data_IF_781600619533
#
_entry.id   IF_781600619533
#
_cell.length_a   1.000
_cell.length_b   1.000
_cell.length_c   1.000
_cell.angle_alpha   90.00
_cell.angle_beta   90.00
_cell.angle_gamma   90.00
#
_symmetry.space_group_name_H-M   'P 1'
#
loop_
_entity.id
_entity.type
_entity.pdbx_description
1 polymer ?
#
# COMPACT_ATOMS: atom_id res chain seq x y z
N UNK A 1 -2.04 -0.17 0.55
CA UNK A 1 -3.18 -1.02 1.24
C UNK A 1 -3.81 -2.20 1.00
N UNK A 2 -4.60 -2.16 0.06
CA UNK A 2 -5.57 -2.82 -0.28
C UNK A 2 -4.95 -3.27 -1.46
N UNK A 3 -3.86 -3.18 -2.50
CA UNK A 3 -2.97 -4.27 -3.13
C UNK A 3 -2.29 -5.12 -2.38
N UNK A 4 -1.63 -5.15 -1.24
CA UNK A 4 -0.68 -6.11 -0.60
C UNK A 4 -1.73 -6.62 -0.10
N UNK A 5 -2.96 -6.62 0.65
CA UNK A 5 -4.26 -7.59 1.35
C UNK A 5 -4.84 -7.85 0.44
N UNK A 6 -4.97 -7.94 -1.02
CA UNK A 6 -5.39 -8.59 -2.27
C UNK A 6 -4.10 -9.61 -3.12
N UNK A 7 -2.60 -9.08 -2.75
CA UNK A 7 -1.51 -10.21 -3.07
C UNK A 7 -1.53 -11.36 -1.98
N UNK A 8 -2.04 -10.59 -0.20
CA UNK A 8 -2.19 -11.84 0.51
C UNK A 8 -3.11 -12.72 0.09
N UNK A 9 -4.11 -12.30 0.01
CA UNK A 9 -5.69 -13.59 0.22
C UNK A 9 -5.42 -13.89 -1.71
N UNK A 10 -4.58 -13.66 -2.08
CA UNK A 10 -3.77 -14.76 -3.76
C UNK A 10 -3.09 -15.73 -2.63
N UNK A 11 -2.21 -14.98 -2.33
CA UNK A 11 -0.62 -15.74 -2.32
C UNK A 11 -1.49 -17.22 -0.78
N UNK A 12 -1.99 -17.02 0.04
CA UNK A 12 -2.83 -17.86 0.68
C UNK A 12 -3.21 -19.09 -0.30
N UNK A 13 -4.10 -18.42 -1.26
CA UNK A 13 -4.96 -19.60 -2.35
C UNK A 13 -6.61 -19.56 -1.74
N UNK A 14 -6.83 -18.56 -1.52
CA UNK A 14 -8.45 -18.49 -1.13
C UNK A 14 -9.12 -17.39 -2.19
N UNK A 15 -9.57 -17.71 -2.91
CA UNK A 15 -9.95 -16.94 -4.53
C UNK A 15 -11.33 -15.92 -3.71
N UNK A 16 -11.66 -16.38 -2.63
CA UNK A 16 -12.86 -15.23 -2.69
C UNK A 16 -13.04 -15.25 -1.37
N UNK A 17 -11.88 -15.48 -0.38
CA UNK A 17 -12.40 -15.34 1.08
C UNK A 17 -10.61 -14.87 1.57
N UNK A 18 -10.67 -13.32 2.39
CA UNK A 18 -12.02 -12.58 2.84
C UNK A 18 -13.04 -12.04 1.72
N UNK A 19 -14.20 -11.86 2.17
CA UNK A 19 -14.66 -10.62 0.29
C UNK A 19 -14.04 -9.58 0.21
N UNK A 20 -14.33 -9.05 -1.03
CA UNK A 20 -13.75 -7.50 -1.12
C UNK A 20 -14.57 -6.41 -0.10
N UNK A 21 -15.62 -6.53 0.06
CA UNK A 21 -16.15 -5.51 1.18
C UNK A 21 -15.42 -5.62 2.46
N UNK A 22 -14.71 -6.21 2.88
CA UNK A 22 -14.15 -6.54 3.99
C UNK A 22 -12.09 -5.95 3.89
N UNK A 23 -12.03 -7.05 2.49
CA UNK A 23 -10.81 -6.04 2.32
C UNK A 23 -10.65 -4.11 2.18
N UNK A 24 -12.10 -3.82 1.53
CA UNK A 24 -11.64 -2.69 1.48
C UNK A 24 -12.40 -2.10 2.81
N UNK A 25 -13.20 -2.23 3.32
CA UNK A 25 -13.10 -1.64 5.00
C UNK A 25 -12.23 -1.92 5.70
N UNK A 26 -11.29 -3.05 5.86
CA UNK A 26 -10.04 -3.16 6.43
C UNK A 26 -8.80 -2.02 5.99
N UNK A 27 -8.68 -1.47 4.71
CA UNK A 27 -8.49 -1.21 3.93
C UNK A 27 -8.04 0.10 4.51
N UNK A 28 -8.88 0.81 4.34
CA UNK A 28 -10.01 1.89 4.87
C UNK A 28 -9.77 2.07 6.50
N UNK A 29 -10.15 1.28 7.00
CA UNK A 29 -9.45 1.56 9.02
C UNK A 29 -8.10 1.58 8.80
N UNK A 30 -7.36 0.65 7.85
CA UNK A 30 -5.69 1.04 8.17
C UNK A 30 -5.27 2.20 7.69
N UNK A 31 -5.76 2.61 6.47
CA UNK A 31 -5.58 4.15 6.22
C UNK A 31 -5.77 5.58 6.24
N UNK A 32 -7.08 5.22 7.49
CA UNK A 32 -7.56 6.69 8.68
C UNK A 32 -6.44 6.11 9.77
N UNK A 33 -6.08 4.97 9.97
CA UNK A 33 -5.04 4.74 11.21
C UNK A 33 -3.79 5.01 10.51
N UNK A 34 -3.46 4.76 9.94
CA UNK A 34 -2.13 5.64 9.28
C UNK A 34 -1.88 6.29 9.10
N UNK A 35 -3.03 7.37 8.70
CA UNK A 35 -2.67 8.84 8.75
C UNK A 35 -3.69 9.84 9.79
N UNK A 36 -3.96 9.17 10.90
CA UNK A 36 -4.02 9.89 12.20
C UNK A 36 -3.01 11.35 11.90
N UNK A 37 -1.97 10.93 12.70
CA UNK A 37 -0.91 12.37 12.68
C UNK A 37 -1.40 12.86 11.94
N UNK A 38 -1.41 13.12 11.06
CA UNK A 38 -1.68 13.91 9.49
C UNK A 38 -3.10 14.91 9.57
N UNK A 39 -4.11 13.82 10.07
CA UNK A 39 -5.17 14.12 9.83
C UNK A 39 -5.60 15.07 11.36
N UNK A 40 -4.79 14.57 12.80
CA UNK A 40 -4.71 15.27 13.83
C UNK A 40 -3.88 16.76 13.41
N UNK A 41 -3.21 17.08 12.94
CA UNK A 41 -2.07 18.40 12.30
C UNK A 41 -3.18 18.86 10.94
N UNK A 42 -3.93 18.53 10.34
CA UNK A 42 -5.13 19.44 9.99
C UNK A 42 -6.31 20.06 10.64
N UNK A 43 -6.51 19.46 11.30
CA UNK A 43 -7.44 19.30 12.46
C UNK A 43 -7.02 20.68 13.16
N UNK A 44 -6.22 20.64 13.65
CA UNK A 44 -6.05 21.63 14.47
C UNK A 44 -5.17 22.81 14.14
N UNK A 45 -4.81 22.98 12.69
CA UNK A 45 -4.09 23.91 12.32
C UNK A 45 -5.02 24.75 11.06
N UNK A 46 -5.66 23.86 10.49
CA UNK A 46 -6.88 24.22 9.80
C UNK A 46 -8.07 24.42 10.33
N UNK A 47 -8.55 22.72 10.65
CA UNK A 47 -10.20 22.57 10.69
C UNK A 47 -10.56 24.13 11.62
N UNK A 48 -9.73 24.08 12.90
CA UNK A 48 -10.84 24.65 13.88
C UNK A 48 -10.68 26.00 14.30
N UNK A 49 -9.27 26.32 13.72
CA UNK A 49 -9.12 27.78 13.55
C UNK A 49 -9.81 28.41 12.38
N UNK A 50 -10.78 27.53 11.51
CA UNK A 50 -11.16 28.00 10.73
C UNK A 50 -12.80 28.26 11.20
N UNK A 51 -13.10 26.86 11.70
CA UNK A 51 -14.57 27.19 12.53
C UNK A 51 -14.46 28.17 13.52
N UNK A 52 -13.49 28.58 13.98
CA UNK A 52 -13.00 29.65 15.41
C UNK A 52 -13.12 31.51 14.63
N UNK A 53 -13.12 30.87 13.47
CA UNK A 53 -12.90 32.26 12.43
C UNK A 53 -11.96 33.27 12.36
N UNK A 54 -10.38 32.61 12.87
CA UNK A 54 -9.60 32.77 13.27
C UNK A 54 -8.43 32.87 11.93
N UNK A 55 -8.60 32.20 10.94
CA UNK A 55 -8.05 31.64 9.49
C UNK A 55 -9.62 32.36 8.84
N UNK A 56 -9.26 32.71 7.44
CA UNK A 56 -9.75 32.49 6.04
C UNK A 56 -9.61 31.27 5.69
N UNK A 57 -10.58 30.72 4.66
CA UNK A 57 -11.03 29.62 3.60
C UNK A 57 -9.44 29.04 2.87
N UNK A 58 -8.87 30.57 2.56
CA UNK A 58 -7.93 30.35 1.08
C UNK A 58 -6.53 29.94 2.15
N UNK A 59 -6.58 30.44 3.88
CA UNK A 59 -5.16 30.01 4.71
C UNK A 59 -5.78 28.87 5.38
N UNK A 60 -6.59 28.12 5.57
CA UNK A 60 -7.03 27.08 5.89
C UNK A 60 -6.70 25.97 4.67
N UNK A 61 -7.20 26.26 3.43
CA UNK A 61 -6.78 25.12 2.58
C UNK A 61 -5.21 25.45 2.16
N UNK A 62 -4.28 26.50 2.52
CA UNK A 62 -2.56 26.55 1.96
C UNK A 62 -2.18 25.80 3.57
N UNK A 63 -2.52 25.92 4.58
CA UNK A 63 -2.47 24.51 5.54
C UNK A 63 -2.71 23.52 5.47
N UNK A 64 -3.65 22.95 4.72
CA UNK A 64 -4.18 21.45 4.70
C UNK A 64 -2.85 20.86 3.27
N UNK A 65 -2.52 22.01 2.48
CA UNK A 65 -1.52 21.59 1.36
C UNK A 65 -0.57 21.13 1.87
N UNK A 66 -0.48 22.45 2.79
CA UNK A 66 1.58 22.19 3.37
C UNK A 66 1.39 20.81 4.30
N UNK A 67 0.11 20.32 5.03
CA UNK A 67 0.46 18.98 5.87
C UNK A 67 0.27 18.05 4.89
N UNK A 68 -0.24 17.58 4.11
CA UNK A 68 -0.21 16.81 2.88
C UNK A 68 0.69 16.44 2.07
N UNK A 69 1.57 17.59 1.66
CA UNK A 69 2.85 17.92 1.06
C UNK A 69 3.85 17.23 2.05
N UNK A 70 3.84 17.05 3.26
CA UNK A 70 4.78 16.80 4.56
C UNK A 70 4.09 15.26 4.61
N UNK A 71 3.03 14.93 4.17
CA UNK A 71 2.78 13.07 4.09
C UNK A 71 3.64 12.78 3.22
N UNK A 72 3.31 13.40 2.14
CA UNK A 72 3.68 12.31 0.85
C UNK A 72 5.43 13.15 0.03
N UNK A 73 5.57 13.88 1.04
CA UNK A 73 7.03 13.86 0.70
C UNK A 73 7.99 13.08 1.19
N UNK A 74 7.18 12.38 2.41
CA UNK A 74 8.42 10.88 3.16
C UNK A 74 7.97 9.67 2.45
N UNK A 75 7.37 9.82 1.05
CA UNK A 75 7.00 8.64 1.15
C UNK A 75 7.46 8.52 -0.40
N UNK A 76 7.30 9.72 -1.35
CA UNK A 76 7.72 9.83 -2.84
C UNK A 76 9.13 9.63 -3.05
N UNK A 77 9.16 8.81 -3.97
CA UNK A 77 11.04 8.36 -4.77
C UNK A 77 11.07 9.35 -5.67
N UNK A 78 12.30 10.15 -5.46
CA UNK A 78 12.87 10.62 -6.36
C UNK A 78 12.48 10.56 -7.87
N UNK A 79 12.98 9.44 -8.00
CA UNK A 79 12.89 8.93 -9.47
C UNK A 79 11.46 8.76 -9.88
N UNK A 80 10.62 8.78 -9.16
CA UNK A 80 9.27 8.45 -9.36
C UNK A 80 8.81 10.18 -9.80
N UNK A 81 9.54 11.23 -9.28
CA UNK A 81 9.08 12.87 -9.28
C UNK A 81 9.94 12.97 -10.78
N UNK A 82 11.28 12.57 -11.19
CA UNK A 82 11.57 12.68 -11.78
C UNK A 82 10.79 12.05 -13.46
N UNK A 83 10.55 11.17 -13.37
CA UNK A 83 9.78 10.46 -14.31
C UNK A 83 9.04 11.16 -15.25
N UNK A 84 7.88 12.22 -14.16
CA UNK A 84 6.91 13.23 -14.69
C UNK A 84 7.39 14.18 -15.52
N UNK A 85 8.75 14.34 -15.02
CA UNK A 85 9.40 15.94 -15.71
C UNK A 85 10.16 15.41 -16.83
N UNK A 86 10.32 14.19 -16.77
CA UNK A 86 11.44 13.67 -18.09
C UNK A 86 9.96 13.51 -19.16
N UNK A 87 9.13 13.39 -18.92
CA UNK A 87 7.71 13.51 -20.08
C UNK A 87 7.40 14.28 -20.08
N UNK A 88 7.42 15.55 -19.06
CA UNK A 88 6.49 17.14 -19.89
C UNK A 88 8.23 17.74 -20.37
N UNK A 89 9.00 17.59 -20.34
CA UNK A 89 10.63 17.82 -20.50
C UNK A 89 10.74 19.42 -20.31
N UNK A 90 10.55 19.30 -18.99
CA UNK A 90 10.98 20.45 -17.99
C UNK A 90 11.87 20.30 -17.20
N UNK A 91 12.54 20.84 -16.62
CA UNK A 91 13.89 20.49 -15.42
C UNK A 91 13.13 20.36 -14.67
N UNK A 92 13.54 19.24 -13.63
CA UNK A 92 13.11 19.35 -12.46
C UNK A 92 13.49 20.01 -10.99
N UNK A 93 13.10 20.68 -10.20
CA UNK A 93 13.60 21.15 -9.20
C UNK A 93 14.81 20.57 -8.06
N UNK A 94 15.48 21.29 -7.49
CA UNK A 94 16.59 20.71 -6.80
C UNK A 94 15.96 19.76 -5.62
N UNK A 95 15.09 20.47 -4.88
CA UNK A 95 14.18 20.41 -3.67
C UNK A 95 12.97 19.41 -3.62
N UNK A 96 12.41 18.44 -3.36
CA UNK A 96 11.36 18.02 -3.26
C UNK A 96 10.30 18.93 -2.97
N UNK A 97 10.52 20.15 -1.90
CA UNK A 97 9.46 21.34 -1.49
C UNK A 97 8.82 22.02 -2.17
N UNK A 98 10.09 22.25 -3.51
CA UNK A 98 9.70 23.07 -4.80
C UNK A 98 9.02 22.39 -5.75
N UNK A 99 8.36 21.10 -5.42
CA UNK A 99 7.69 20.11 -6.44
C UNK A 99 6.37 20.80 -6.64
N UNK A 100 5.72 21.31 -7.54
CA UNK A 100 4.09 21.58 -7.83
C UNK A 100 3.30 20.20 -7.19
N UNK A 101 2.29 20.55 -6.70
CA UNK A 101 1.69 19.64 -6.12
C UNK A 101 0.83 18.82 -7.64
N UNK A 102 0.79 19.05 -8.54
CA UNK A 102 -0.27 18.71 -9.59
C UNK A 102 1.36 17.25 -9.73
N UNK A 103 2.42 17.72 -9.53
CA UNK A 103 2.93 16.54 -10.29
C UNK A 103 3.13 15.25 -8.88
N UNK A 104 3.44 16.08 -7.62
CA UNK A 104 3.66 15.55 -6.49
C UNK A 104 2.46 14.42 -6.65
N UNK A 105 1.48 14.31 -6.72
CA UNK A 105 0.57 13.91 -6.37
C UNK A 105 0.24 12.11 -7.01
N UNK A 106 1.06 12.61 -8.52
CA UNK A 106 0.88 11.51 -9.18
C UNK A 106 1.95 10.90 -8.82
N UNK A 107 3.41 11.26 -8.55
CA UNK A 107 4.35 10.87 -8.14
C UNK A 107 4.28 9.89 -7.09
N UNK A 108 3.36 10.35 -6.07
CA UNK A 108 3.39 9.87 -4.94
C UNK A 108 2.83 8.29 -5.35
N UNK A 109 1.50 8.99 -5.97
CA UNK A 109 0.39 7.26 -6.27
C UNK A 109 1.44 6.07 -6.51
N UNK A 110 2.53 6.51 -7.81
CA UNK A 110 3.26 5.97 -8.79
C UNK A 110 4.04 4.75 -7.61
N UNK A 111 4.68 5.94 -6.68
CA UNK A 111 5.62 5.06 -5.30
C UNK A 111 5.14 4.65 -4.77
N UNK A 112 3.95 4.49 -4.15
CA UNK A 112 3.27 3.67 -3.14
C UNK A 112 2.65 2.52 -3.69
N UNK A 113 2.31 2.53 -5.15
CA UNK A 113 1.41 1.39 -5.78
C UNK A 113 3.53 0.48 -5.99
N UNK A 114 4.25 1.01 -6.66
CA UNK A 114 5.65 0.32 -6.86
C UNK A 114 5.84 -0.41 -5.10
N UNK A 115 5.75 0.04 -4.58
CA UNK A 115 6.39 -0.21 -2.87
C UNK A 115 4.57 -1.14 -2.85
N UNK A 116 3.54 -1.02 -2.79
CA UNK A 116 2.52 -2.20 -2.44
C UNK A 116 3.15 -3.56 -3.23
N UNK A 117 3.06 -3.63 -4.65
CA UNK A 117 3.89 -4.50 -5.33
C UNK A 117 4.68 -5.05 -5.04
N UNK A 118 6.47 -4.53 -4.43
CA UNK A 118 7.10 -5.01 -4.01
C UNK A 118 7.06 -5.61 -2.77
N UNK A 119 6.33 -5.28 -2.20
CA UNK A 119 5.80 -5.79 -0.76
C UNK A 119 5.07 -6.94 -1.29
N UNK A 120 3.81 -6.94 -1.65
CA UNK A 120 3.04 -8.06 -2.28
C UNK A 120 3.85 -9.05 -3.00
N UNK A 121 4.45 -8.75 -3.94
CA UNK A 121 5.43 -9.81 -3.80
C UNK A 121 6.81 -10.61 -3.44
N UNK A 122 6.99 -9.84 -2.53
CA UNK A 122 8.12 -10.24 -1.33
C UNK A 122 7.15 -11.79 -0.17
N UNK A 123 5.76 -11.18 -0.11
CA UNK A 123 5.06 -11.76 0.17
C UNK A 123 4.45 -13.35 -0.08
N UNK A 124 4.19 -12.95 -1.23
CA UNK A 124 4.19 -13.88 -2.34
C UNK A 124 4.71 -15.24 -2.21
N UNK A 125 6.43 -14.77 -2.65
CA UNK A 125 7.60 -15.71 -2.72
C UNK A 125 7.37 -17.36 -2.03
N UNK A 126 7.44 -16.97 -0.84
CA UNK A 126 7.14 -18.15 0.56
C UNK A 126 6.31 -18.92 0.09
N UNK A 127 4.86 -18.50 -0.33
CA UNK A 127 3.79 -19.02 -0.74
C UNK A 127 3.70 -19.84 -1.94
N UNK A 128 4.39 -19.26 -2.74
CA UNK A 128 4.73 -20.29 -4.06
C UNK A 128 5.77 -20.72 -4.09
N UNK A 129 6.90 -21.03 -3.30
CA UNK A 129 7.95 -21.72 -3.34
C UNK A 129 6.98 -23.20 -2.30
N UNK A 130 6.13 -23.10 -1.60
CA UNK A 130 5.42 -24.30 -0.99
C UNK A 130 4.26 -24.46 -2.09
N UNK A 131 3.82 -24.35 -2.71
CA UNK A 131 2.68 -24.73 -3.63
C UNK A 131 3.47 -25.14 -4.49
N UNK A 132 5.08 -24.86 -5.23
CA UNK A 132 5.93 -25.99 -5.85
C UNK A 132 6.48 -26.81 -5.42
N UNK A 133 6.36 -27.17 -4.03
CA UNK A 133 7.13 -28.43 -3.35
C UNK A 133 6.04 -28.81 -3.21
N UNK A 134 4.62 -28.77 -2.62
CA UNK A 134 3.55 -29.58 -2.39
C UNK A 134 3.36 -30.10 -4.22
N UNK A 135 3.55 -29.02 -4.81
CA UNK A 135 3.42 -29.96 -6.45
C UNK A 135 4.16 -31.14 -6.94
N UNK A 136 5.04 -30.69 -6.84
CA UNK A 136 6.17 -31.98 -6.65
C UNK A 136 6.54 -33.17 -6.43
N UNK A 137 5.89 -33.60 -4.79
CA UNK A 137 5.46 -34.48 -4.04
C UNK A 137 4.90 -34.87 -4.85
N UNK A 138 3.52 -34.38 -5.04
CA UNK A 138 2.42 -34.69 -5.40
C UNK A 138 2.32 -35.67 -6.55
N UNK A 139 2.87 -35.29 -7.45
CA UNK A 139 3.40 -35.83 -8.57
C UNK A 139 4.46 -36.68 -8.76
N UNK A 140 4.96 -37.11 -7.61
CA UNK A 140 6.09 -38.14 -7.75
C UNK A 140 5.34 -39.38 -6.96
N UNK A 141 4.06 -38.33 -5.97
CA UNK A 141 3.07 -39.37 -5.88
C UNK A 141 2.35 -40.47 -7.00
N UNK A 142 1.93 -39.64 -7.96
CA UNK A 142 1.42 -39.95 -8.85
C UNK A 142 -0.16 -39.65 -9.04
N UNK A 143 -0.03 -38.48 -8.16
CA UNK A 143 -1.74 -38.03 -7.42
C UNK A 143 -1.65 -36.64 -8.31
N UNK A 144 -1.80 -36.93 -9.79
CA UNK A 144 -1.93 -35.23 -10.93
C UNK A 144 -3.45 -34.72 -10.94
N UNK A 145 -4.54 -35.58 -10.28
CA UNK A 145 -5.90 -35.05 -10.44
C UNK A 145 -5.78 -34.60 -8.94
N UNK A 146 -5.17 -34.43 -8.15
CA UNK A 146 -5.20 -33.15 -6.58
C UNK A 146 -4.53 -31.85 -7.15
N UNK A 147 -5.35 -30.79 -6.92
CA UNK A 147 -5.29 -29.66 -6.97
C UNK A 147 -4.01 -29.39 -6.20
N UNK A 148 -2.78 -29.00 -6.35
CA UNK A 148 -1.79 -28.14 -5.52
C UNK A 148 -2.06 -27.40 -3.87
N UNK A 149 -3.13 -26.32 -4.99
CA UNK A 149 -3.17 -25.10 -4.15
C UNK A 149 -4.10 -25.83 -3.04
N UNK A 150 -4.79 -26.60 -2.94
CA UNK A 150 -6.14 -27.08 -1.88
C UNK A 150 -5.29 -27.65 -1.07
N UNK A 151 -4.03 -28.67 -1.59
CA UNK A 151 -3.61 -29.32 -0.52
C UNK A 151 -2.21 -28.57 0.08
N UNK A 152 -1.69 -27.95 -0.10
CA UNK A 152 -0.77 -26.89 0.65
C UNK A 152 -1.55 -25.86 1.33
N UNK A 153 -2.89 -25.58 0.92
CA UNK A 153 -3.54 -24.55 2.16
C UNK A 153 -3.32 -24.49 3.34
N UNK A 154 -3.40 -25.63 3.75
CA UNK A 154 -2.93 -25.84 5.51
C UNK A 154 -1.63 -25.29 5.72
N UNK A 155 -0.77 -26.18 5.07
CA UNK A 155 1.23 -25.51 5.09
C UNK A 155 0.75 -24.06 4.69
N UNK A 156 0.74 -23.40 4.10
CA UNK A 156 0.19 -21.89 3.73
C UNK A 156 -0.28 -20.59 5.37
N UNK A 157 -1.25 -21.56 5.82
CA UNK A 157 -1.58 -21.01 6.92
C UNK A 157 -0.76 -21.01 7.73
N UNK A 158 -0.40 -22.59 8.47
CA UNK A 158 0.75 -22.52 9.34
C UNK A 158 2.08 -21.53 8.89
N UNK A 159 2.23 -22.01 8.19
CA UNK A 159 3.55 -20.86 7.32
C UNK A 159 3.47 -18.81 7.71
N UNK A 160 2.20 -18.39 7.42
CA UNK A 160 1.81 -17.48 7.57
C UNK A 160 1.55 -17.00 9.04
N UNK A 161 0.97 -18.10 10.59
CA UNK A 161 1.28 -17.99 11.85
C UNK A 161 2.71 -17.93 12.18
N UNK A 162 3.40 -18.65 11.88
CA UNK A 162 4.62 -19.55 12.23
C UNK A 162 5.70 -17.78 11.93
N UNK A 163 5.55 -17.03 10.77
CA UNK A 163 6.60 -15.94 10.21
C UNK A 163 5.72 -14.53 11.06
N UNK A 164 4.61 -14.58 11.94
CA UNK A 164 3.82 -13.76 12.22
C UNK A 164 3.22 -12.71 10.91
N UNK A 165 2.90 -13.64 9.97
CA UNK A 165 2.45 -12.62 8.56
C UNK A 165 1.93 -11.49 9.04
N UNK A 166 1.32 -10.88 9.70
CA UNK A 166 0.28 -9.98 10.45
C UNK A 166 1.53 -9.04 10.36
N UNK A 167 2.65 -8.84 11.07
CA UNK A 167 3.49 -7.58 11.51
C UNK A 167 4.09 -7.25 9.93
N UNK A 168 4.23 -8.09 8.74
CA UNK A 168 4.68 -8.00 7.82
C UNK A 168 3.40 -6.95 7.25
N UNK A 169 2.18 -7.22 6.89
CA UNK A 169 1.20 -6.38 6.23
C UNK A 169 1.00 -4.93 7.14
N UNK A 170 0.98 -5.41 8.56
CA UNK A 170 0.92 -3.66 9.35
C UNK A 170 2.16 -2.92 9.46
#
# INVERSE_FOLDING_TARGET
>A
IIVVLSFMRQAIGTQNLPPNQLLVGFALFLSVFVMQPTGEAIYNQAIQPLMKNKITTVQALETIEISLRGFMNKQVRKADIALFYDVTGKAAPNTIDDVPIHFLIPAFIISELKTAFQIGFLLYIPFLILDMVVASVLMAMGMMMLPPIVVSLPFKLLLFVLVDGWQLVT
#
